data_IF_961255493095
#
_entry.id   IF_961255493095
#
_cell.length_a   1.000
_cell.length_b   1.000
_cell.length_c   1.000
_cell.angle_alpha   90.00
_cell.angle_beta   90.00
_cell.angle_gamma   90.00
#
_symmetry.space_group_name_H-M   'P 1'
#
loop_
_entity.id
_entity.type
_entity.pdbx_description
1 polymer ?
#
# COMPACT_ATOMS: atom_id res chain seq x y z
N UNK A 1 -8.70 11.40 8.72
CA UNK A 1 -7.70 10.60 8.66
C UNK A 1 -8.38 9.37 8.81
N UNK A 2 -9.37 9.05 9.48
CA UNK A 2 -10.02 7.58 9.63
C UNK A 2 -10.67 6.99 8.54
N UNK A 3 -10.97 7.69 7.64
CA UNK A 3 -11.97 7.78 6.76
C UNK A 3 -10.71 6.72 5.42
N UNK A 4 -9.88 7.65 5.37
CA UNK A 4 -8.29 7.21 4.41
C UNK A 4 -7.68 5.96 4.92
N UNK A 5 -7.60 5.94 6.19
CA UNK A 5 -7.47 4.60 7.04
C UNK A 5 -7.76 3.40 6.34
N UNK A 6 -9.18 3.50 6.66
CA UNK A 6 -10.19 2.57 6.44
C UNK A 6 -10.16 2.11 5.01
N UNK A 7 -10.74 3.10 3.99
CA UNK A 7 -9.80 3.07 2.48
C UNK A 7 -8.78 2.53 1.67
N UNK A 8 -7.80 2.66 2.90
CA UNK A 8 -5.91 1.85 2.75
C UNK A 8 -6.41 0.19 3.33
N UNK A 9 -7.59 0.07 4.36
CA UNK A 9 -7.42 -1.33 4.91
C UNK A 9 -8.36 -1.96 3.88
N UNK A 10 -9.49 -1.68 3.27
CA UNK A 10 -10.36 -1.80 2.29
C UNK A 10 -9.40 -2.68 0.63
N UNK A 11 -8.55 -1.51 0.75
CA UNK A 11 -7.88 -1.62 -0.44
C UNK A 11 -6.95 -2.80 -0.07
N UNK A 12 -6.28 -2.93 0.84
CA UNK A 12 -5.29 -3.41 1.21
C UNK A 12 -5.96 -4.79 1.53
N UNK A 13 -6.75 -5.23 1.92
CA UNK A 13 -7.64 -6.46 2.12
C UNK A 13 -8.16 -7.26 0.85
N UNK A 14 -8.43 -6.23 -0.91
CA UNK A 14 -8.53 -6.80 -1.78
C UNK A 14 -7.18 -7.19 -2.15
N UNK A 15 -6.09 -6.71 -2.35
CA UNK A 15 -4.61 -7.47 -2.83
C UNK A 15 -5.08 -9.08 -2.70
N UNK A 16 -4.73 -8.99 -1.32
CA UNK A 16 -4.79 -10.82 -0.87
C UNK A 16 -5.80 -11.45 -0.90
N UNK A 17 -6.87 -11.23 -2.08
CA UNK A 17 -7.86 -12.46 -2.75
C UNK A 17 -7.63 -11.62 -4.22
N UNK A 18 -7.02 -10.32 -4.63
CA UNK A 18 -6.93 -10.65 -5.86
C UNK A 18 -5.84 -10.54 -6.87
N UNK A 19 -5.30 -11.82 -7.38
CA UNK A 19 -4.29 -12.38 -8.10
C UNK A 19 -3.92 -11.13 -9.10
N UNK A 20 -4.75 -10.81 -9.83
CA UNK A 20 -4.69 -9.38 -11.05
C UNK A 20 -4.07 -7.94 -10.41
N UNK A 21 -4.93 -7.68 -9.44
CA UNK A 21 -4.51 -6.81 -8.51
C UNK A 21 -3.31 -6.52 -8.09
N UNK A 22 -2.66 -8.42 -7.52
CA UNK A 22 -1.36 -7.97 -7.21
C UNK A 22 -0.57 -8.28 -8.18
N UNK A 23 -0.68 -9.15 -9.34
CA UNK A 23 0.06 -8.18 -10.52
C UNK A 23 0.55 -7.13 -10.87
N UNK A 24 -0.62 -6.30 -11.45
CA UNK A 24 -0.53 -5.07 -11.58
C UNK A 24 0.22 -4.13 -10.46
N UNK A 25 -0.20 -4.37 -9.07
CA UNK A 25 0.91 -3.51 -7.79
C UNK A 25 2.76 -4.44 -8.33
N UNK A 26 2.42 -5.19 -8.81
CA UNK A 26 3.57 -5.62 -8.81
C UNK A 26 4.66 -4.74 -9.99
N UNK A 27 3.91 -4.26 -10.97
CA UNK A 27 4.86 -3.54 -11.79
C UNK A 27 4.50 -2.38 -11.34
N UNK A 28 4.06 -1.47 -10.40
CA UNK A 28 4.14 -0.30 -10.29
C UNK A 28 4.96 0.31 -8.84
N UNK A 29 6.03 1.32 -8.92
CA UNK A 29 7.29 1.24 -8.54
C UNK A 29 6.83 2.40 -7.39
N UNK A 30 6.05 3.20 -7.29
CA UNK A 30 5.78 4.12 -6.46
C UNK A 30 4.15 4.30 -5.73
N UNK A 31 4.21 5.03 -4.62
CA UNK A 31 3.36 4.76 -3.87
C UNK A 31 2.13 5.77 -4.44
N UNK A 32 2.35 6.74 -5.28
CA UNK A 32 1.42 7.29 -5.92
C UNK A 32 0.76 6.50 -6.94
N UNK A 33 1.70 5.70 -7.55
CA UNK A 33 0.77 5.00 -8.35
C UNK A 33 -0.03 3.97 -7.83
N UNK A 34 -0.06 3.09 -6.84
CA UNK A 34 -0.72 2.48 -5.87
C UNK A 34 -1.82 3.21 -5.32
N UNK A 35 -1.70 4.29 -5.03
CA UNK A 35 -2.83 5.30 -4.77
C UNK A 35 -3.79 5.64 -5.78
N UNK A 36 -3.04 6.22 -7.31
CA UNK A 36 -3.94 5.64 -8.44
C UNK A 36 -4.62 4.95 -8.44
N UNK A 37 -4.07 3.48 -8.65
CA UNK A 37 -5.13 2.50 -9.19
C UNK A 37 -5.88 2.15 -7.95
N UNK A 38 -5.79 2.19 -6.36
CA UNK A 38 -6.52 2.21 -5.27
C UNK A 38 -7.96 3.35 -5.71
N UNK A 39 -7.55 4.45 -6.31
CA UNK A 39 -8.39 5.38 -6.42
C UNK A 39 -9.71 4.93 -7.92
N UNK A 40 -9.48 4.31 -8.78
CA UNK A 40 -9.58 3.67 -9.82
C UNK A 40 -10.53 2.48 -9.39
N UNK A 41 -10.42 1.73 -8.09
CA UNK A 41 -11.38 0.94 -7.78
C UNK A 41 -12.32 1.34 -6.81
N UNK A 42 -12.14 2.79 -6.47
CA UNK A 42 -13.24 3.18 -5.50
C UNK A 42 -12.67 3.75 -3.93
N UNK A 43 -10.90 3.19 -4.08
CA UNK A 43 -10.52 3.05 -2.78
C UNK A 43 -9.59 4.42 -2.51
N UNK A 44 -10.03 5.91 -2.44
CA UNK A 44 -9.44 7.09 -2.44
C UNK A 44 -9.00 7.39 -1.36
N UNK A 45 -7.65 7.54 -1.31
CA UNK A 45 -6.68 7.64 -0.30
C UNK A 45 -5.04 8.03 -0.61
N UNK A 46 -4.47 9.18 0.15
CA UNK A 46 -3.70 9.69 0.14
C UNK A 46 -2.34 8.76 -0.05
N UNK A 47 -1.11 9.02 -1.15
CA UNK A 47 0.28 8.31 -1.00
C UNK A 47 0.78 8.49 0.17
N UNK A 48 0.88 9.30 0.68
CA UNK A 48 1.22 9.92 2.23
C UNK A 48 0.98 9.11 3.43
N UNK A 49 -0.33 9.13 3.57
CA UNK A 49 -1.07 7.78 4.67
C UNK A 49 -1.29 6.38 4.09
N UNK A 50 -0.48 5.65 2.77
CA UNK A 50 -0.48 4.70 2.38
C UNK A 50 0.93 4.70 3.36
N UNK A 51 2.42 5.23 3.07
CA UNK A 51 3.46 5.26 3.38
C UNK A 51 3.53 5.63 5.14
N UNK A 52 2.61 6.76 5.30
CA UNK A 52 3.03 6.32 7.05
C UNK A 52 2.51 5.25 7.81
N UNK A 53 1.40 4.71 7.28
CA UNK A 53 0.85 3.24 7.83
C UNK A 53 2.12 2.16 7.62
N UNK A 54 2.80 2.05 6.54
CA UNK A 54 4.25 1.19 6.20
C UNK A 54 5.19 1.56 7.27
N UNK A 55 5.26 2.65 7.61
CA UNK A 55 6.34 3.57 8.56
C UNK A 55 5.92 2.75 9.93
N UNK A 56 4.86 2.90 10.14
CA UNK A 56 4.12 2.29 11.93
C UNK A 56 4.37 0.66 11.70
N UNK A 57 3.86 0.08 10.02
CA UNK A 57 4.35 -1.45 10.30
C UNK A 57 5.34 -1.62 10.21
N UNK A 58 6.63 -0.98 9.83
CA UNK A 58 8.04 -1.11 9.97
C UNK A 58 8.48 -1.06 11.33
N UNK A 59 8.19 -0.59 12.00
CA UNK A 59 8.43 -0.30 14.07
C UNK A 59 7.67 -1.64 14.48
N UNK A 60 6.13 -2.38 13.61
CA UNK A 60 5.58 -3.57 14.79
C UNK A 60 5.89 -4.48 13.46
N UNK A 61 6.92 -5.63 13.39
CA UNK A 61 7.06 -6.84 12.91
C UNK A 61 5.63 -7.91 13.30
N UNK A 62 4.85 -7.47 13.99
CA UNK A 62 3.83 -8.30 13.93
C UNK A 62 2.80 -8.39 12.99
N UNK A 63 2.61 -7.27 12.63
CA UNK A 63 2.03 -6.25 11.63
C UNK A 63 2.85 -6.66 9.87
N UNK A 64 3.44 -7.13 10.17
CA UNK A 64 4.26 -7.39 8.72
C UNK A 64 3.05 -8.11 7.75
N UNK A 65 3.07 -9.76 8.43
CA UNK A 65 3.47 -11.00 8.24
C UNK A 65 1.58 -11.31 7.84
N UNK A 66 1.15 -10.01 7.05
CA UNK A 66 0.24 -10.31 6.19
C UNK A 66 -0.72 -8.90 5.94
N UNK A 67 -0.16 -7.99 5.95
CA UNK A 67 -0.10 -6.23 5.25
C UNK A 67 0.80 -6.32 4.28
N UNK A 68 2.48 -6.34 4.50
CA UNK A 68 3.73 -6.15 4.05
C UNK A 68 3.49 -7.06 3.31
N UNK A 69 3.91 -7.51 1.89
CA UNK A 69 4.10 -8.15 1.03
C UNK A 69 5.26 -7.97 0.44
N UNK A 70 5.96 -8.46 0.22
CA UNK A 70 7.41 -8.52 -0.66
C UNK A 70 7.74 -7.15 -1.57
N UNK A 71 6.31 -7.07 -2.54
CA UNK A 71 6.37 -5.97 -3.22
C UNK A 71 5.97 -4.47 -2.83
N UNK A 72 5.13 -4.60 -1.85
CA UNK A 72 4.17 -3.08 -1.01
C UNK A 72 6.27 -2.68 -0.21
N UNK A 73 6.52 -3.57 0.27
CA UNK A 73 8.16 -3.11 0.84
C UNK A 73 9.01 -2.42 -0.51
N UNK A 74 9.01 -3.18 -1.55
CA UNK A 74 9.91 -2.32 -2.40
C UNK A 74 9.51 -0.77 -2.84
N UNK A 75 8.21 -1.20 -3.25
CA UNK A 75 7.56 0.31 -2.86
C UNK A 75 7.78 1.26 -1.75
N UNK A 76 7.70 1.02 -0.47
CA UNK A 76 8.19 1.86 0.37
C UNK A 76 9.82 2.28 0.72
N UNK A 77 10.47 1.39 0.71
CA UNK A 77 11.78 1.18 -0.38
C UNK A 77 12.48 1.74 -0.56
N UNK A 78 11.72 2.20 -2.01
CA UNK A 78 12.45 3.19 -3.25
C UNK A 78 11.73 4.66 -3.02
N UNK A 79 10.87 4.81 -2.09
CA UNK A 79 10.55 5.97 -1.72
C UNK A 79 11.64 6.72 -0.48
N UNK A 80 12.33 5.62 0.31
CA UNK A 80 13.45 6.19 1.08
C UNK A 80 14.42 6.63 0.38
N UNK A 81 14.97 5.72 -1.00
CA UNK A 81 16.03 5.93 -1.86
C UNK A 81 16.02 7.29 -2.32
N UNK A 82 14.84 7.89 -2.59
CA UNK A 82 14.29 9.03 -3.43
C UNK A 82 14.26 10.25 -2.58
N UNK A 83 13.83 10.09 -0.90
CA UNK A 83 14.25 11.20 -0.20
C UNK A 83 15.59 11.58 0.18
#
# INVERSE_FOLDING_TARGET
>A
MAEQLQAVFGFLALIQGDAELRARLNEVCTADEVAAIASAMGHAFEASTLLGLFERCNEAPVARSGLMDEKLIRVYLQRDALA
#
